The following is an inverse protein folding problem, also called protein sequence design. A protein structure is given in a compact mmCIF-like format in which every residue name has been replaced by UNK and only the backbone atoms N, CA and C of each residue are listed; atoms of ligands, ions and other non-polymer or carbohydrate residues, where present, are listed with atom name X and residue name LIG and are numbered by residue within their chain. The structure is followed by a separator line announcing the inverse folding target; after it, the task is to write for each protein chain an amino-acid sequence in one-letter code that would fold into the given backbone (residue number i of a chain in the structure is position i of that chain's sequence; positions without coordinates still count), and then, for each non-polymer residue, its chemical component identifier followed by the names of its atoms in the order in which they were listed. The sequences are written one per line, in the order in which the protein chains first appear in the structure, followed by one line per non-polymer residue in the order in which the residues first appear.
data_IF_820890119308
#
_entry.id   IF_820890119308
#
_cell.length_a   1.000
_cell.length_b   1.000
_cell.length_c   1.000
_cell.angle_alpha   90.00
_cell.angle_beta   90.00
_cell.angle_gamma   90.00
#
_symmetry.space_group_name_H-M   'P 1'
#
loop_
_entity.id
_entity.type
_entity.pdbx_description
1 polymer ?
2 non-polymer ?
3 non-polymer ?
#
# COMPACT_ATOMS: atom_id res chain seq x y z
N UNK A 1 -15.78 8.73 3.71
CA UNK A 1 -15.32 9.15 5.07
C UNK A 1 -13.82 9.39 5.04
N UNK A 2 -13.04 8.39 5.45
CA UNK A 2 -11.59 8.52 5.46
C UNK A 2 -10.94 7.40 4.66
N UNK A 3 -10.20 7.78 3.62
CA UNK A 3 -9.52 6.80 2.78
C UNK A 3 -8.01 6.83 3.02
N UNK A 4 -7.48 5.74 3.55
CA UNK A 4 -6.05 5.65 3.83
C UNK A 4 -5.34 4.84 2.76
N UNK A 5 -4.13 5.26 2.43
CA UNK A 5 -3.33 4.57 1.41
C UNK A 5 -1.91 4.36 1.92
N UNK A 6 -1.42 3.12 1.82
CA UNK A 6 -0.07 2.81 2.28
C UNK A 6 0.83 2.44 1.11
N UNK A 7 1.95 3.15 0.97
CA UNK A 7 2.89 2.88 -0.11
C UNK A 7 4.32 3.09 0.35
N UNK A 8 5.22 2.26 -0.15
CA UNK A 8 6.63 2.36 0.20
C UNK A 8 7.37 3.24 -0.80
N UNK A 9 8.68 3.37 -0.64
CA UNK A 9 9.48 4.18 -1.55
C UNK A 9 10.92 3.71 -1.57
N UNK A 10 11.29 2.97 -2.62
CA UNK A 10 12.65 2.45 -2.75
C UNK A 10 13.61 3.54 -3.24
N UNK A 11 14.75 3.67 -2.55
CA UNK A 11 15.74 4.69 -2.89
C UNK A 11 16.24 4.53 -4.33
N UNK A 12 16.26 3.29 -4.82
CA UNK A 12 16.72 3.02 -6.18
C UNK A 12 15.56 2.62 -7.07
N UNK A 13 14.40 2.45 -6.47
CA UNK A 13 13.20 2.07 -7.20
C UNK A 13 12.03 2.94 -6.73
N UNK A 14 10.88 2.34 -6.44
CA UNK A 14 9.75 3.10 -5.94
C UNK A 14 8.84 2.21 -5.11
N UNK A 15 8.62 0.99 -5.56
CA UNK A 15 7.78 0.05 -4.80
C UNK A 15 8.18 -1.39 -5.11
N UNK A 16 8.36 -1.70 -6.39
CA UNK A 16 8.76 -3.05 -6.78
C UNK A 16 10.26 -3.18 -6.75
N UNK A 17 10.82 -3.52 -5.58
CA UNK A 17 12.25 -3.67 -5.42
C UNK A 17 12.73 -4.97 -6.06
N UNK A 18 11.88 -5.99 -6.02
CA UNK A 18 12.23 -7.29 -6.58
C UNK A 18 11.00 -8.18 -6.66
N UNK A 19 10.10 -7.84 -7.58
CA UNK A 19 8.87 -8.61 -7.74
C UNK A 19 7.91 -8.31 -6.59
N UNK A 20 8.45 -7.70 -5.54
CA UNK A 20 7.64 -7.35 -4.38
C UNK A 20 8.22 -6.13 -3.67
N UNK A 21 7.56 -5.72 -2.59
CA UNK A 21 8.01 -4.56 -1.83
C UNK A 21 8.75 -5.00 -0.57
N UNK A 22 9.62 -4.17 -0.07
CA UNK A 22 10.41 -4.47 1.17
C UNK A 22 9.52 -4.77 2.37
N UNK A 23 10.09 -4.68 3.56
CA UNK A 23 9.33 -4.96 4.79
C UNK A 23 10.12 -4.47 6.01
N UNK A 24 9.41 -3.97 7.01
CA UNK A 24 10.06 -3.47 8.22
C UNK A 24 9.22 -3.78 9.46
N UNK A 25 9.88 -3.80 10.61
CA UNK A 25 9.17 -4.08 11.86
C UNK A 25 8.11 -5.15 11.66
N UNK A 26 8.51 -6.36 11.36
CA UNK A 26 7.56 -7.49 11.14
C UNK A 26 6.64 -7.69 12.34
N UNK A 27 7.05 -7.13 13.48
CA UNK A 27 6.26 -7.24 14.69
C UNK A 27 5.11 -6.24 14.65
N UNK A 28 5.41 -5.03 14.22
CA UNK A 28 4.41 -3.97 14.12
C UNK A 28 3.28 -4.41 13.19
N UNK A 29 3.66 -5.10 12.12
CA UNK A 29 2.67 -5.58 11.15
C UNK A 29 1.65 -6.50 11.82
N UNK A 30 2.09 -7.22 12.85
CA UNK A 30 1.20 -8.14 13.55
C UNK A 30 0.29 -7.38 14.52
N UNK A 31 0.89 -6.47 15.29
CA UNK A 31 0.12 -5.69 16.26
C UNK A 31 -1.00 -4.92 15.55
N UNK A 32 -0.64 -4.19 14.51
CA UNK A 32 -1.62 -3.41 13.76
C UNK A 32 -2.66 -4.32 13.11
N UNK A 33 -2.19 -5.39 12.48
CA UNK A 33 -3.08 -6.34 11.82
C UNK A 33 -4.05 -6.96 12.81
N UNK A 34 -3.57 -7.20 14.03
CA UNK A 34 -4.40 -7.80 15.06
C UNK A 34 -5.44 -6.82 15.60
N UNK A 35 -5.05 -5.55 15.68
CA UNK A 35 -5.95 -4.52 16.18
C UNK A 35 -6.88 -4.02 15.08
N UNK A 36 -6.40 -4.10 13.84
CA UNK A 36 -7.19 -3.65 12.71
C UNK A 36 -7.91 -4.83 12.05
N UNK A 37 -7.46 -6.04 12.39
CA UNK A 37 -8.05 -7.26 11.85
C UNK A 37 -9.54 -7.06 11.62
N UNK A 38 -9.95 -7.00 10.35
CA UNK A 38 -11.35 -6.82 10.01
C UNK A 38 -11.53 -5.65 9.04
N UNK A 39 -10.49 -4.83 8.92
CA UNK A 39 -10.55 -3.68 8.03
C UNK A 39 -10.32 -4.11 6.57
N UNK A 40 -10.98 -3.45 5.65
CA UNK A 40 -10.85 -3.76 4.20
C UNK A 40 -9.49 -3.39 3.64
N UNK A 41 -8.90 -4.29 2.86
CA UNK A 41 -7.60 -4.06 2.26
C UNK A 41 -7.64 -4.28 0.75
N UNK A 42 -7.31 -3.23 0.00
CA UNK A 42 -7.32 -3.32 -1.45
C UNK A 42 -5.89 -3.40 -1.99
N UNK A 43 -5.61 -4.43 -2.78
CA UNK A 43 -4.28 -4.59 -3.35
C UNK A 43 -4.37 -5.02 -4.82
N UNK A 44 -3.27 -4.87 -5.55
CA UNK A 44 -3.25 -5.25 -6.96
C UNK A 44 -2.99 -6.74 -7.12
N UNK A 45 -3.64 -7.35 -8.10
CA UNK A 45 -3.48 -8.78 -8.34
C UNK A 45 -2.02 -9.10 -8.68
N UNK A 46 -1.34 -8.15 -9.32
CA UNK A 46 0.06 -8.34 -9.69
C UNK A 46 0.93 -8.48 -8.44
N UNK A 47 0.75 -7.57 -7.50
CA UNK A 47 1.52 -7.59 -6.26
C UNK A 47 1.08 -8.76 -5.38
N UNK A 48 -0.23 -8.96 -5.29
CA UNK A 48 -0.78 -10.04 -4.48
C UNK A 48 -0.40 -11.40 -5.08
N UNK A 49 -0.27 -11.44 -6.40
CA UNK A 49 0.09 -12.68 -7.08
C UNK A 49 1.53 -13.07 -6.76
N UNK A 50 2.46 -12.14 -6.96
CA UNK A 50 3.86 -12.40 -6.70
C UNK A 50 4.06 -12.73 -5.21
N UNK A 51 3.57 -11.85 -4.35
CA UNK A 51 3.71 -12.07 -2.91
C UNK A 51 2.84 -13.23 -2.45
N UNK A 52 1.55 -13.15 -2.75
CA UNK A 52 0.62 -14.19 -2.35
C UNK A 52 -0.10 -13.83 -1.06
N UNK A 53 0.65 -13.83 0.04
CA UNK A 53 0.06 -13.49 1.34
C UNK A 53 -1.14 -14.38 1.63
N UNK A 54 -1.29 -14.85 2.85
CA UNK A 54 -2.43 -15.72 3.24
C UNK A 54 -3.73 -14.91 3.38
N UNK A 55 -3.93 -14.33 4.55
CA UNK A 55 -5.13 -13.53 4.79
C UNK A 55 -4.85 -12.46 5.85
N UNK A 56 -3.92 -11.58 5.57
CA UNK A 56 -3.54 -10.49 6.51
C UNK A 56 -4.67 -9.48 6.68
N UNK A 57 -5.17 -9.38 7.90
CA UNK A 57 -6.27 -8.45 8.19
C UNK A 57 -7.62 -9.15 7.98
N UNK A 58 -7.56 -10.44 7.66
CA UNK A 58 -8.77 -11.21 7.45
C UNK A 58 -9.67 -10.53 6.40
N UNK A 59 -9.10 -9.63 5.62
CA UNK A 59 -9.87 -8.94 4.59
C UNK A 59 -8.98 -8.54 3.42
N UNK A 60 -8.38 -9.53 2.78
CA UNK A 60 -7.52 -9.27 1.63
C UNK A 60 -8.34 -9.19 0.35
N UNK A 61 -8.47 -7.98 -0.20
CA UNK A 61 -9.23 -7.79 -1.42
C UNK A 61 -8.31 -7.34 -2.55
N UNK A 62 -8.41 -8.02 -3.69
CA UNK A 62 -7.58 -7.69 -4.83
C UNK A 62 -8.41 -7.14 -5.98
N UNK A 63 -7.96 -6.03 -6.55
CA UNK A 63 -8.66 -5.41 -7.67
C UNK A 63 -8.21 -6.03 -8.99
N UNK A 64 -9.16 -6.61 -9.72
CA UNK A 64 -8.84 -7.23 -11.00
C UNK A 64 -10.05 -7.18 -11.94
N UNK A 65 -9.78 -6.95 -13.22
CA UNK A 65 -10.85 -6.88 -14.21
C UNK A 65 -10.88 -8.16 -15.04
N UNK A 66 -11.91 -8.97 -14.82
CA UNK A 66 -12.04 -10.22 -15.55
C UNK A 66 -13.30 -10.97 -15.11
N UNK A 67 -14.40 -10.74 -15.82
CA UNK A 67 -15.66 -11.39 -15.48
C UNK A 67 -15.54 -12.90 -15.63
N UNK A 68 -15.98 -13.64 -14.63
CA UNK A 68 -15.93 -15.09 -14.66
C UNK A 68 -14.65 -15.61 -13.99
N UNK A 69 -13.88 -14.70 -13.41
CA UNK A 69 -12.65 -15.08 -12.74
C UNK A 69 -12.78 -14.94 -11.23
N UNK A 70 -12.13 -15.84 -10.50
CA UNK A 70 -12.17 -15.81 -9.05
C UNK A 70 -10.88 -16.36 -8.47
N UNK A 71 -10.33 -15.65 -7.48
CA UNK A 71 -9.08 -16.06 -6.85
C UNK A 71 -9.35 -16.65 -5.48
N UNK A 72 -9.12 -17.96 -5.34
CA UNK A 72 -9.33 -18.63 -4.06
C UNK A 72 -8.30 -18.17 -3.04
N UNK A 73 -8.78 -17.74 -1.87
CA UNK A 73 -7.89 -17.27 -0.82
C UNK A 73 -7.97 -15.75 -0.68
N UNK A 74 -8.59 -15.11 -1.65
CA UNK A 74 -8.73 -13.66 -1.63
C UNK A 74 -10.06 -13.23 -2.26
N UNK A 75 -10.49 -12.02 -1.96
CA UNK A 75 -11.73 -11.50 -2.51
C UNK A 75 -11.48 -10.77 -3.82
N UNK A 76 -12.43 -10.88 -4.74
CA UNK A 76 -12.30 -10.22 -6.04
C UNK A 76 -13.00 -8.88 -6.03
N UNK A 77 -12.33 -7.87 -6.57
CA UNK A 77 -12.90 -6.53 -6.62
C UNK A 77 -12.76 -5.95 -8.03
N UNK A 78 -13.63 -5.00 -8.37
CA UNK A 78 -13.59 -4.38 -9.68
C UNK A 78 -12.65 -3.18 -9.68
N UNK A 79 -12.56 -2.51 -10.83
CA UNK A 79 -11.70 -1.34 -10.96
C UNK A 79 -12.04 -0.30 -9.90
N UNK A 80 -11.39 0.87 -10.00
CA UNK A 80 -11.63 1.94 -9.04
C UNK A 80 -13.11 2.32 -9.03
N UNK A 81 -13.82 2.00 -10.11
CA UNK A 81 -15.24 2.32 -10.18
C UNK A 81 -15.99 1.69 -9.00
N UNK A 82 -15.69 0.42 -8.73
CA UNK A 82 -16.33 -0.29 -7.64
C UNK A 82 -15.75 0.16 -6.30
N UNK A 83 -14.42 0.23 -6.23
CA UNK A 83 -13.76 0.64 -5.00
C UNK A 83 -14.21 2.04 -4.59
N UNK A 84 -14.47 2.88 -5.58
CA UNK A 84 -14.91 4.25 -5.31
C UNK A 84 -16.10 4.26 -4.35
N UNK A 85 -17.15 3.53 -4.72
CA UNK A 85 -18.35 3.46 -3.88
C UNK A 85 -18.10 2.61 -2.66
N UNK A 86 -17.34 1.52 -2.83
CA UNK A 86 -17.02 0.63 -1.72
C UNK A 86 -16.44 1.41 -0.55
N UNK A 87 -15.84 2.56 -0.84
CA UNK A 87 -15.24 3.39 0.20
C UNK A 87 -16.30 3.84 1.20
N UNK A 88 -17.41 4.39 0.69
CA UNK A 88 -18.48 4.85 1.55
C UNK A 88 -19.11 3.69 2.31
N UNK A 89 -18.68 2.47 1.99
CA UNK A 89 -19.21 1.29 2.65
C UNK A 89 -18.61 1.13 4.04
N UNK A 90 -17.39 1.64 4.22
CA UNK A 90 -16.72 1.55 5.51
C UNK A 90 -16.03 2.87 5.84
N UNK A 91 -16.12 3.28 7.11
CA UNK A 91 -15.51 4.52 7.56
C UNK A 91 -14.07 4.62 7.08
N UNK A 92 -13.17 3.94 7.79
CA UNK A 92 -11.76 3.96 7.43
C UNK A 92 -11.39 2.73 6.60
N UNK A 93 -10.97 2.97 5.36
CA UNK A 93 -10.58 1.87 4.47
C UNK A 93 -9.12 2.02 4.07
N UNK A 94 -8.44 0.88 3.90
CA UNK A 94 -7.03 0.90 3.52
C UNK A 94 -6.86 0.52 2.05
N UNK A 95 -6.08 1.30 1.33
CA UNK A 95 -5.84 1.03 -0.08
C UNK A 95 -4.35 0.85 -0.36
N UNK A 96 -4.03 -0.12 -1.21
CA UNK A 96 -2.63 -0.39 -1.55
C UNK A 96 -2.47 -0.42 -3.07
N UNK A 97 -3.40 -1.09 -3.75
CA UNK A 97 -3.34 -1.18 -5.20
C UNK A 97 -1.92 -1.41 -5.70
N UNK A 98 -1.27 -0.32 -6.09
CA UNK A 98 0.11 -0.40 -6.59
C UNK A 98 0.59 0.96 -7.07
N UNK A 99 1.50 0.94 -8.03
CA UNK A 99 2.05 2.19 -8.58
C UNK A 99 1.00 2.92 -9.42
N UNK A 100 0.57 2.28 -10.49
CA UNK A 100 -0.42 2.88 -11.38
C UNK A 100 -1.74 3.12 -10.65
N UNK A 101 -2.10 2.18 -9.78
CA UNK A 101 -3.34 2.30 -9.02
C UNK A 101 -3.32 3.54 -8.14
N UNK A 102 -2.26 3.68 -7.34
CA UNK A 102 -2.13 4.84 -6.47
C UNK A 102 -2.32 6.13 -7.26
N UNK A 103 -1.73 6.16 -8.45
CA UNK A 103 -1.83 7.34 -9.30
C UNK A 103 -3.29 7.74 -9.54
N UNK A 104 -4.09 6.81 -10.03
CA UNK A 104 -5.50 7.08 -10.30
C UNK A 104 -6.28 7.22 -9.00
N UNK A 105 -5.74 6.69 -7.91
CA UNK A 105 -6.40 6.78 -6.61
C UNK A 105 -6.04 8.08 -5.90
N UNK A 106 -5.27 8.93 -6.59
CA UNK A 106 -4.84 10.19 -6.01
C UNK A 106 -6.07 11.03 -5.59
N UNK A 107 -7.01 11.24 -6.47
CA UNK A 107 -8.23 12.04 -6.15
C UNK A 107 -9.22 11.29 -5.26
N UNK A 108 -8.99 9.99 -5.10
CA UNK A 108 -9.89 9.16 -4.30
C UNK A 108 -9.33 8.96 -2.89
N UNK A 109 -8.08 9.35 -2.68
CA UNK A 109 -7.45 9.19 -1.37
C UNK A 109 -7.51 10.49 -0.57
N UNK A 110 -7.70 10.36 0.73
CA UNK A 110 -7.76 11.52 1.61
C UNK A 110 -6.45 11.69 2.37
N UNK A 111 -5.89 10.57 2.81
CA UNK A 111 -4.62 10.58 3.54
C UNK A 111 -3.73 9.45 3.05
N UNK A 112 -2.48 9.77 2.71
CA UNK A 112 -1.55 8.77 2.22
C UNK A 112 -0.27 8.75 3.05
N UNK A 113 0.37 7.58 3.10
CA UNK A 113 1.62 7.43 3.85
C UNK A 113 2.72 6.92 2.94
N UNK A 114 3.94 7.39 3.15
CA UNK A 114 5.07 6.97 2.32
C UNK A 114 6.26 6.59 3.19
N UNK A 115 6.85 5.44 2.89
CA UNK A 115 8.00 4.97 3.65
C UNK A 115 9.23 4.90 2.75
N UNK A 116 10.23 5.73 3.05
CA UNK A 116 11.45 5.76 2.26
C UNK A 116 12.49 4.81 2.86
N UNK A 117 12.96 3.87 2.05
CA UNK A 117 13.95 2.91 2.51
C UNK A 117 15.28 3.13 1.81
N UNK A 118 16.38 2.96 2.55
CA UNK A 118 17.70 3.16 1.98
C UNK A 118 18.30 1.82 1.53
N UNK A 119 17.52 1.07 0.76
CA UNK A 119 17.98 -0.23 0.26
C UNK A 119 17.08 -0.72 -0.86
N UNK A 120 17.64 -0.80 -2.06
CA UNK A 120 16.89 -1.26 -3.23
C UNK A 120 17.83 -1.52 -4.40
N UNK A 121 17.61 -2.64 -5.09
CA UNK A 121 18.45 -2.99 -6.23
C UNK A 121 17.69 -3.89 -7.21
N UNK A 122 17.70 -3.50 -8.48
CA UNK A 122 17.01 -4.28 -9.51
C UNK A 122 15.63 -4.68 -9.02
N UNK A 123 14.60 -4.03 -9.55
CA UNK A 123 13.23 -4.33 -9.15
C UNK A 123 12.30 -4.38 -10.35
N UNK A 124 11.01 -4.14 -10.11
CA UNK A 124 10.02 -4.16 -11.17
C UNK A 124 9.46 -2.77 -11.43
N UNK A 125 9.36 -1.95 -10.39
CA UNK A 125 8.83 -0.61 -10.54
C UNK A 125 9.78 0.42 -9.94
N UNK A 126 10.34 1.26 -10.80
CA UNK A 126 11.28 2.29 -10.37
C UNK A 126 10.73 3.70 -10.65
N UNK A 127 10.81 4.56 -9.64
CA UNK A 127 10.32 5.93 -9.79
C UNK A 127 10.85 6.79 -8.66
N UNK A 128 11.93 7.49 -8.88
CA UNK A 128 12.55 8.36 -7.83
C UNK A 128 11.81 9.67 -7.64
N UNK A 129 12.31 10.49 -6.72
CA UNK A 129 11.68 11.78 -6.43
C UNK A 129 11.64 12.66 -7.68
N UNK A 130 10.53 12.62 -8.39
CA UNK A 130 10.37 13.42 -9.60
C UNK A 130 9.42 14.59 -9.35
N UNK A 131 8.26 14.29 -8.77
CA UNK A 131 7.28 15.32 -8.47
C UNK A 131 6.31 14.85 -7.40
N UNK A 132 6.40 15.46 -6.22
CA UNK A 132 5.52 15.10 -5.11
C UNK A 132 4.90 16.34 -4.50
N UNK A 133 4.91 17.43 -5.26
CA UNK A 133 4.35 18.69 -4.78
C UNK A 133 2.83 18.59 -4.65
N UNK A 134 2.24 17.66 -5.40
CA UNK A 134 0.79 17.48 -5.38
C UNK A 134 0.33 17.14 -3.96
N UNK A 135 1.23 16.58 -3.16
CA UNK A 135 0.90 16.21 -1.80
C UNK A 135 1.52 17.19 -0.80
N UNK A 136 1.07 17.13 0.44
CA UNK A 136 1.58 18.01 1.49
C UNK A 136 1.85 17.24 2.78
N UNK A 137 3.13 17.09 3.11
CA UNK A 137 3.51 16.38 4.33
C UNK A 137 3.10 17.19 5.56
N UNK A 138 2.77 16.49 6.65
CA UNK A 138 2.37 17.15 7.89
C UNK A 138 3.19 16.64 9.06
N UNK A 139 3.72 15.43 8.93
CA UNK A 139 4.52 14.83 9.99
C UNK A 139 5.50 13.82 9.41
N UNK A 140 6.67 13.70 10.04
CA UNK A 140 7.68 12.76 9.57
C UNK A 140 8.35 12.06 10.75
N UNK A 141 8.40 10.73 10.69
CA UNK A 141 9.02 9.95 11.74
C UNK A 141 10.15 9.10 11.19
N UNK A 142 11.20 8.91 11.98
CA UNK A 142 12.34 8.12 11.54
C UNK A 142 12.29 6.72 12.16
N UNK A 143 12.91 5.76 11.48
CA UNK A 143 12.92 4.39 11.99
C UNK A 143 14.29 4.04 12.58
N UNK A 144 14.67 2.78 12.47
CA UNK A 144 15.94 2.33 13.01
C UNK A 144 16.25 0.90 12.55
N UNK A 145 17.53 0.61 12.36
CA UNK A 145 17.93 -0.72 11.93
C UNK A 145 17.47 -1.77 12.92
N UNK A 146 17.78 -3.03 12.63
CA UNK A 146 17.38 -4.12 13.51
C UNK A 146 18.00 -5.44 13.04
N UNK A 147 17.76 -6.50 13.80
CA UNK A 147 18.28 -7.82 13.45
C UNK A 147 17.60 -8.36 12.21
N UNK A 148 16.27 -8.23 12.16
CA UNK A 148 15.51 -8.72 11.02
C UNK A 148 15.43 -7.65 9.93
N UNK A 149 15.80 -6.42 10.29
CA UNK A 149 15.77 -5.32 9.32
C UNK A 149 17.06 -4.52 9.38
N UNK A 150 18.11 -5.04 8.81
CA UNK A 150 19.43 -4.36 8.80
C UNK A 150 19.47 -3.20 7.80
N UNK A 151 18.34 -2.53 7.66
CA UNK A 151 18.25 -1.40 6.74
C UNK A 151 17.55 -0.21 7.40
N UNK A 152 18.09 0.98 7.18
CA UNK A 152 17.52 2.18 7.76
C UNK A 152 16.43 2.75 6.87
N UNK A 153 15.32 3.17 7.47
CA UNK A 153 14.21 3.74 6.70
C UNK A 153 13.57 4.89 7.46
N UNK A 154 12.63 5.57 6.81
CA UNK A 154 11.94 6.69 7.43
C UNK A 154 10.46 6.68 7.06
N UNK A 155 9.62 7.07 8.01
CA UNK A 155 8.18 7.11 7.76
C UNK A 155 7.73 8.54 7.51
N UNK A 156 6.86 8.73 6.52
CA UNK A 156 6.37 10.06 6.18
C UNK A 156 4.84 10.06 6.15
N UNK A 157 4.24 11.18 6.53
CA UNK A 157 2.80 11.31 6.53
C UNK A 157 2.35 12.28 5.45
N UNK A 158 1.68 11.75 4.43
CA UNK A 158 1.20 12.59 3.34
C UNK A 158 -0.31 12.82 3.49
N UNK A 159 -0.72 14.07 3.32
CA UNK A 159 -2.13 14.41 3.45
C UNK A 159 -2.61 15.26 2.27
N UNK A 160 -3.87 15.08 1.89
CA UNK A 160 -4.44 15.82 0.78
C UNK A 160 -5.52 16.78 1.28
N UNK A 161 -6.05 17.59 0.37
CA UNK A 161 -7.09 18.55 0.74
C UNK A 161 -8.48 17.93 0.54
N UNK A 162 -8.72 17.39 -0.64
CA UNK A 162 -10.01 16.78 -0.95
C UNK A 162 -10.20 15.50 -0.13
#
# INVERSE_FOLDING_TARGET
MIVSFMVAMDENRVIGKDNNLPWRLPSELQYVKKTTMGHPLIMGRKNYEAIGRPLPGRRNIIVTRNEGYHVEGCEVAHSVEEVFELCKNEEEIFIFGGAQIYDLFLPYVDKLYITKIHHAFEGDTFFPEMDMTNWKEVFVEKGLTDEKNPYTYYYHVYEKQQLEHHHHHHHH
#
